data_IF_899142637222
#
_entry.id   IF_899142637222
#
_cell.length_a   1.000
_cell.length_b   1.000
_cell.length_c   1.000
_cell.angle_alpha   90.00
_cell.angle_beta   90.00
_cell.angle_gamma   90.00
#
_symmetry.space_group_name_H-M   'P 1'
#
loop_
_entity.id
_entity.type
_entity.pdbx_description
1 polymer ?
#
# COMPACT_ATOMS: atom_id res chain seq x y z
N UNK A 1 -7.97 4.12 -1.92
CA UNK A 1 -7.03 4.75 -1.48
C UNK A 1 -5.95 4.90 -2.39
N UNK A 2 -5.87 6.25 -2.50
CA UNK A 2 -4.21 6.67 -3.44
C UNK A 2 -2.72 6.31 -2.05
N UNK A 3 -1.83 5.65 -3.04
CA UNK A 3 -0.87 5.41 -2.48
C UNK A 3 0.22 6.30 -1.36
N UNK A 4 0.12 7.46 -1.62
CA UNK A 4 0.18 8.84 -0.88
C UNK A 4 -0.85 8.64 0.70
N UNK A 5 -1.75 8.62 0.66
CA UNK A 5 -3.13 8.05 1.93
C UNK A 5 -2.59 7.12 2.66
N UNK A 6 -2.23 5.88 2.19
CA UNK A 6 -1.85 4.53 2.84
C UNK A 6 -0.04 4.77 4.07
N UNK A 7 0.69 5.71 2.81
CA UNK A 7 1.61 6.02 3.79
C UNK A 7 1.10 7.06 5.19
N UNK A 8 0.48 7.58 5.19
CA UNK A 8 -0.48 8.23 6.32
C UNK A 8 -0.85 7.65 7.17
N UNK A 9 -1.99 6.40 6.71
CA UNK A 9 -2.67 5.65 7.71
C UNK A 9 -1.43 5.12 8.54
N UNK A 10 -0.76 4.21 7.54
CA UNK A 10 0.10 2.83 8.08
C UNK A 10 1.10 3.46 7.96
N UNK A 11 2.22 4.42 8.92
CA UNK A 11 3.77 4.66 8.88
C UNK A 11 4.50 3.96 9.52
N UNK A 12 5.29 3.26 9.27
CA UNK A 12 6.25 2.19 9.31
C UNK A 12 5.72 0.98 9.29
N UNK A 13 4.88 0.82 9.08
CA UNK A 13 4.15 -0.30 9.01
C UNK A 13 4.34 -0.81 7.62
N UNK A 14 4.23 -2.41 7.36
CA UNK A 14 4.46 -3.51 6.03
C UNK A 14 2.85 -3.72 6.15
N UNK A 15 1.83 -3.24 4.76
CA UNK A 15 1.02 -3.55 4.42
C UNK A 15 0.52 -4.50 2.93
N UNK A 16 -0.37 -4.99 3.41
CA UNK A 16 -0.69 -6.21 2.16
C UNK A 16 -1.92 -5.29 1.40
N UNK A 17 -1.71 -5.18 -0.12
CA UNK A 17 -2.74 -4.41 -0.39
C UNK A 17 -3.00 -5.08 -1.55
N UNK A 18 -4.43 -4.78 -2.20
CA UNK A 18 -5.13 -4.83 -3.32
C UNK A 18 -5.38 -3.82 -4.14
N UNK A 19 -4.65 -4.05 -5.48
CA UNK A 19 -5.03 -2.90 -6.23
C UNK A 19 -6.74 -2.93 -7.21
N UNK A 20 -7.01 -2.19 -6.75
CA UNK A 20 -8.61 -1.76 -6.95
C UNK A 20 -8.80 -1.28 -8.48
N UNK A 21 -8.13 -0.24 -8.43
CA UNK A 21 -8.16 0.55 -10.04
C UNK A 21 -6.55 0.13 -10.54
N UNK A 22 -6.58 0.03 -11.64
CA UNK A 22 -4.94 0.34 -12.34
C UNK A 22 -5.17 0.26 -14.08
N UNK A 23 -4.07 0.60 -14.71
CA UNK A 23 -3.62 0.88 -15.75
C UNK A 23 -2.79 0.05 -16.17
N UNK A 24 -2.14 -0.09 -17.23
CA UNK A 24 -1.30 -0.72 -17.95
C UNK A 24 -1.12 -0.08 -19.22
N UNK A 25 0.00 0.75 -18.96
CA UNK A 25 0.44 1.83 -20.23
C UNK A 25 2.10 1.33 -20.57
N UNK A 26 2.33 0.82 -21.90
CA UNK A 26 3.25 0.01 -22.37
C UNK A 26 3.12 -1.23 -21.61
N UNK A 27 4.60 -0.80 -20.81
CA UNK A 27 5.33 -2.45 -20.07
C UNK A 27 5.06 -1.86 -18.55
N UNK A 28 4.18 -0.89 -18.20
CA UNK A 28 4.37 -0.64 -16.69
C UNK A 28 2.79 -0.50 -16.53
N UNK A 29 2.67 -0.95 -15.05
CA UNK A 29 1.25 -1.11 -14.47
C UNK A 29 1.34 0.35 -13.51
N UNK A 30 0.37 0.85 -13.96
CA UNK A 30 -0.17 2.25 -12.95
C UNK A 30 -0.81 1.68 -11.65
N UNK A 31 -0.99 2.00 -10.69
CA UNK A 31 -1.77 1.83 -9.66
C UNK A 31 -2.44 3.18 -9.19
N UNK A 32 -3.69 3.15 -9.54
CA UNK A 32 -5.06 4.27 -9.42
C UNK A 32 -5.74 4.05 -8.01
N UNK A 33 -5.65 3.38 -7.31
CA UNK A 33 -6.72 2.84 -6.49
C UNK A 33 -6.00 1.51 -5.79
N UNK A 34 -6.17 1.82 -4.30
CA UNK A 34 -6.00 0.41 -3.84
C UNK A 34 -6.90 0.06 -2.52
N UNK A 35 -6.78 -0.82 -2.05
CA UNK A 35 -7.74 -1.49 -0.99
C UNK A 35 -6.05 -2.05 0.44
N UNK A 36 -5.85 -1.78 1.86
CA UNK A 36 -5.04 -2.51 2.69
C UNK A 36 -5.77 -3.62 3.13
N UNK A 37 -5.30 -4.06 2.92
CA UNK A 37 -5.84 -5.78 3.29
C UNK A 37 -5.60 -6.17 4.56
N UNK A 38 -4.23 -5.93 4.64
CA UNK A 38 -4.05 -6.01 6.10
C UNK A 38 -2.98 -5.24 6.51
N UNK A 39 -2.26 -5.20 7.98
CA UNK A 39 -0.84 -4.03 7.91
C UNK A 39 -0.02 -5.52 8.79
N UNK A 40 1.12 -5.24 8.95
CA UNK A 40 2.03 -5.91 9.89
C UNK A 40 3.02 -4.63 10.70
N UNK A 41 2.90 -4.84 11.97
CA UNK A 41 3.67 -4.11 12.60
C UNK A 41 5.34 -4.36 11.81
N UNK A 42 6.29 -3.54 11.86
CA UNK A 42 7.69 -3.58 11.73
C UNK A 42 8.12 -3.89 12.85
N UNK A 43 8.61 -5.30 12.98
CA UNK A 43 9.24 -5.79 13.93
C UNK A 43 10.46 -5.08 15.09
N UNK A 44 10.70 -3.61 14.70
CA UNK A 44 11.37 -2.81 15.73
C UNK A 44 10.86 -2.26 16.79
N UNK A 45 9.44 -2.72 16.59
CA UNK A 45 9.29 -2.49 18.23
C UNK A 45 10.12 -3.28 19.36
N UNK A 46 10.84 -2.30 20.02
CA UNK A 46 11.75 -2.97 20.21
C UNK A 46 11.22 -3.32 22.03
N UNK A 47 11.78 -4.22 22.93
CA UNK A 47 11.39 -4.44 23.70
C UNK A 47 10.79 -3.61 25.02
#
# INVERSE_FOLDING_TARGET
MKWSEVRQHFPNSIVLVEALKSETRGNERMIEEISVIDNFENGNTGH
#
